data_IF_151682251155
#
_entry.id   IF_151682251155
#
_cell.length_a   1.000
_cell.length_b   1.000
_cell.length_c   1.000
_cell.angle_alpha   90.00
_cell.angle_beta   90.00
_cell.angle_gamma   90.00
#
_symmetry.space_group_name_H-M   'P 1'
#
loop_
_entity.id
_entity.type
_entity.pdbx_description
1 polymer ?
#
# COMPACT_ATOMS: atom_id res chain seq x y z
N UNK A 1 -8.77 6.45 32.44
CA UNK A 1 -8.72 6.16 31.17
C UNK A 1 -8.10 6.31 30.23
N UNK A 2 -6.69 5.55 30.37
CA UNK A 2 -5.43 5.63 30.24
C UNK A 2 -5.19 4.93 28.83
N UNK A 3 -5.75 3.57 29.63
CA UNK A 3 -5.41 2.47 28.59
C UNK A 3 -6.29 2.13 27.25
N UNK A 4 -6.62 2.95 26.70
CA UNK A 4 -7.34 2.29 25.46
C UNK A 4 -6.80 3.50 23.99
N UNK A 5 -5.89 4.43 24.21
CA UNK A 5 -4.68 5.14 23.12
C UNK A 5 -3.71 4.48 22.77
N UNK A 6 -3.76 3.32 23.75
CA UNK A 6 -2.56 2.26 23.31
C UNK A 6 -3.42 1.86 21.39
N UNK A 7 -2.06 2.54 20.71
CA UNK A 7 -2.34 1.97 19.27
C UNK A 7 -3.20 1.62 18.15
N UNK A 8 -4.22 2.56 18.44
CA UNK A 8 -4.96 3.29 16.99
C UNK A 8 -4.35 3.44 15.89
N UNK A 9 -2.83 4.21 16.20
CA UNK A 9 -2.56 4.77 15.40
C UNK A 9 -0.88 4.14 14.95
N UNK A 10 -0.89 3.20 14.54
CA UNK A 10 -0.40 2.06 14.25
C UNK A 10 -0.38 1.64 13.19
N UNK A 11 1.01 2.36 12.23
CA UNK A 11 0.58 2.70 10.77
C UNK A 11 1.34 1.03 10.66
N UNK A 12 2.16 0.36 11.30
CA UNK A 12 2.63 -1.15 10.81
C UNK A 12 1.33 -2.05 10.81
N UNK A 13 -0.11 -2.03 11.77
CA UNK A 13 -0.62 -2.95 11.79
C UNK A 13 -1.88 -2.71 10.50
N UNK A 14 -2.54 -1.51 10.22
CA UNK A 14 -2.83 -1.10 9.34
C UNK A 14 -2.14 -1.15 7.89
N UNK A 15 -0.87 -1.24 7.99
CA UNK A 15 -0.19 -1.71 6.43
C UNK A 15 -0.17 -3.24 6.45
N UNK A 16 -0.32 -3.74 7.41
CA UNK A 16 0.08 -5.53 7.65
C UNK A 16 -1.86 -5.76 7.30
N UNK A 17 -2.65 -5.72 7.49
CA UNK A 17 -4.24 -5.98 7.30
C UNK A 17 -4.21 -5.60 6.05
N UNK A 18 -3.75 -4.30 5.94
CA UNK A 18 -3.96 -3.45 4.01
C UNK A 18 -3.52 -4.78 3.34
N UNK A 19 -2.34 -5.38 3.66
CA UNK A 19 -1.84 -6.44 2.72
C UNK A 19 -2.34 -7.53 2.84
N UNK A 20 -2.70 -8.16 3.97
CA UNK A 20 -3.70 -9.53 4.08
C UNK A 20 -5.09 -9.08 3.06
N UNK A 21 -5.98 -7.71 3.38
CA UNK A 21 -6.92 -7.19 2.75
C UNK A 21 -6.65 -7.89 1.02
N UNK A 22 -5.27 -7.26 0.94
CA UNK A 22 -5.25 -6.98 -0.75
C UNK A 22 -5.09 -8.17 -1.20
N UNK A 23 -4.27 -9.56 -0.63
CA UNK A 23 -4.24 -10.46 -0.94
C UNK A 23 -5.19 -11.83 -1.01
N UNK A 24 -6.78 -11.24 -0.03
CA UNK A 24 -7.59 -11.87 -0.43
C UNK A 24 -8.88 -11.03 -1.52
N UNK A 25 -8.11 -10.42 -1.84
CA UNK A 25 -9.01 -9.43 -3.11
C UNK A 25 -9.61 -8.78 -2.80
N UNK A 26 -9.87 -8.28 -1.15
CA UNK A 26 -10.96 -7.86 -0.88
C UNK A 26 -10.14 -5.78 -0.56
N UNK A 27 -10.10 -5.33 -1.79
CA UNK A 27 -9.87 -3.95 -2.18
C UNK A 27 -9.98 -3.00 -1.66
N UNK A 28 -11.50 -2.75 -0.93
CA UNK A 28 -11.59 -1.62 -0.31
C UNK A 28 -11.74 -1.50 1.02
N UNK A 29 -11.14 -3.23 1.65
CA UNK A 29 -11.03 -2.66 3.46
C UNK A 29 -9.12 -2.51 2.80
N UNK A 30 -8.55 -3.35 1.56
CA UNK A 30 -7.10 -3.13 1.67
C UNK A 30 -6.67 -1.38 1.35
N UNK A 31 -7.74 -0.55 0.83
CA UNK A 31 -7.41 0.82 0.48
C UNK A 31 -8.08 1.33 1.71
N UNK A 32 -8.68 0.91 2.60
CA UNK A 32 -9.08 1.62 3.94
C UNK A 32 -7.77 1.51 5.10
N UNK A 33 -7.62 0.17 5.12
CA UNK A 33 -6.04 0.41 5.90
C UNK A 33 -4.68 0.86 5.12
N UNK A 34 -4.72 0.90 4.25
CA UNK A 34 -3.35 1.34 3.59
C UNK A 34 -3.81 3.01 3.64
N UNK A 35 -4.71 4.00 3.93
CA UNK A 35 -4.85 5.25 4.40
C UNK A 35 -5.16 5.61 5.83
N UNK A 36 -5.35 4.25 6.41
CA UNK A 36 -5.23 4.63 7.96
C UNK A 36 -3.48 4.35 8.82
N UNK A 37 -2.86 3.43 7.88
CA UNK A 37 -1.64 3.16 7.70
C UNK A 37 -1.12 4.55 7.71
N UNK A 38 -1.26 5.36 6.68
CA UNK A 38 -0.83 6.81 6.09
C UNK A 38 -1.09 8.02 7.07
N UNK A 39 -2.08 7.79 8.05
CA UNK A 39 -2.81 8.60 8.89
C UNK A 39 -2.20 8.21 10.49
N UNK A 40 -1.21 7.47 10.48
CA UNK A 40 -0.83 7.03 11.36
C UNK A 40 0.35 7.49 11.70
N UNK A 41 1.40 6.93 12.79
CA UNK A 41 2.54 7.12 13.26
C UNK A 41 3.91 6.66 12.03
N UNK A 42 3.18 6.47 11.32
CA UNK A 42 4.68 6.46 9.62
C UNK A 42 6.14 5.81 10.59
N UNK A 43 6.19 4.73 11.37
CA UNK A 43 7.51 4.54 11.85
C UNK A 43 7.14 2.98 12.29
N UNK A 44 8.13 2.55 11.00
CA UNK A 44 9.10 2.65 10.98
C UNK A 44 8.54 3.85 9.31
N UNK A 45 9.66 4.63 8.85
CA UNK A 45 9.73 5.59 7.62
C UNK A 45 9.11 4.82 6.28
N UNK A 46 9.65 3.78 6.34
CA UNK A 46 9.53 3.42 4.99
C UNK A 46 8.23 2.59 4.87
N UNK A 47 7.28 2.91 6.04
CA UNK A 47 5.66 2.37 5.98
C UNK A 47 4.88 3.77 5.05
N UNK A 48 5.45 4.40 4.87
CA UNK A 48 4.67 5.89 4.22
C UNK A 48 4.89 5.40 2.74
N UNK A 49 6.09 5.39 2.19
CA UNK A 49 6.10 4.87 0.78
C UNK A 49 5.26 3.70 0.08
N UNK A 50 5.71 2.44 0.92
CA UNK A 50 5.31 1.67 0.96
C UNK A 50 3.72 1.28 1.03
N UNK A 51 3.03 2.02 1.61
CA UNK A 51 1.43 2.43 2.08
C UNK A 51 0.96 2.56 0.60
N UNK A 52 1.71 4.02 0.28
CA UNK A 52 1.42 4.81 -1.39
C UNK A 52 1.60 3.31 -2.35
N UNK A 53 2.42 3.08 -2.20
CA UNK A 53 2.56 1.71 -3.65
C UNK A 53 1.34 0.58 -3.07
N UNK A 54 1.02 0.23 -2.06
CA UNK A 54 -0.22 -0.70 -2.24
C UNK A 54 -1.28 -0.07 -2.31
N UNK A 55 -1.39 0.92 -1.65
CA UNK A 55 -3.00 1.74 -1.95
C UNK A 55 -2.78 1.95 -3.76
N UNK A 56 -2.34 2.06 -4.54
CA UNK A 56 -1.96 1.93 -5.47
C UNK A 56 -2.60 0.81 -6.52
N UNK A 57 -1.55 -0.58 -5.77
CA UNK A 57 -2.13 -1.60 -6.09
C UNK A 57 -3.55 -1.60 -6.05
N UNK A 58 -4.00 -1.72 -4.86
CA UNK A 58 -5.59 -1.69 -4.44
C UNK A 58 -6.38 -1.09 -5.56
N UNK A 59 -6.22 0.08 -6.29
CA UNK A 59 -6.78 0.85 -7.01
C UNK A 59 -6.41 0.37 -8.48
N UNK A 60 -6.08 -0.39 -8.90
CA UNK A 60 -5.08 -1.17 -10.33
C UNK A 60 -5.74 -2.08 -10.12
N UNK A 61 -5.88 -2.99 -9.08
CA UNK A 61 -6.69 -4.41 -9.23
C UNK A 61 -8.39 -3.90 -8.91
N UNK A 62 -8.76 -2.65 -8.94
CA UNK A 62 -10.24 -2.57 -8.88
C UNK A 62 -10.68 -1.79 -10.38
N UNK A 63 -9.14 -1.49 -11.00
CA UNK A 63 -9.42 -0.67 -12.56
C UNK A 63 -9.37 0.71 -12.77
N UNK A 64 -8.88 0.89 -11.33
CA UNK A 64 -9.15 2.76 -11.40
C UNK A 64 -7.70 2.83 -11.07
N UNK A 65 -7.16 3.18 -12.87
CA UNK A 65 -5.82 3.25 -12.97
C UNK A 65 -5.44 4.30 -12.63
N UNK A 66 -6.89 5.36 -12.78
CA UNK A 66 -5.99 7.23 -12.80
C UNK A 66 -5.38 7.44 -11.06
N UNK A 67 -6.78 6.78 -10.11
CA UNK A 67 -6.00 6.61 -8.52
C UNK A 67 -5.06 5.88 -8.85
N UNK A 68 -4.61 5.16 -9.00
CA UNK A 68 -3.24 4.06 -9.01
C UNK A 68 -2.12 4.94 -9.04
N UNK A 69 -2.21 5.23 -10.73
CA UNK A 69 -0.94 6.01 -10.46
C UNK A 69 -0.72 7.86 -9.73
N UNK A 70 -2.02 8.37 -9.26
CA UNK A 70 -1.51 9.55 -8.30
C UNK A 70 -0.82 8.72 -6.92
N UNK A 71 -1.38 7.52 -6.31
CA UNK A 71 -0.93 7.14 -5.67
C UNK A 71 0.80 6.77 -5.55
N UNK A 72 0.88 6.17 -7.03
CA UNK A 72 2.46 6.04 -7.21
C UNK A 72 3.41 6.67 -7.50
N UNK A 73 2.59 8.18 -7.78
CA UNK A 73 3.22 9.44 -7.47
C UNK A 73 3.67 10.27 -6.57
N UNK A 74 2.39 10.15 -5.40
CA UNK A 74 2.97 10.10 -3.63
C UNK A 74 3.98 9.22 -3.74
N UNK A 75 4.42 7.98 -3.74
CA UNK A 75 5.33 7.19 -3.50
C UNK A 75 6.54 7.64 -3.76
N UNK A 76 6.45 7.96 -5.33
CA UNK A 76 7.78 8.28 -5.80
C UNK A 76 8.39 9.73 -5.27
N UNK A 77 7.80 10.75 -4.97
CA UNK A 77 7.86 11.86 -4.65
C UNK A 77 8.54 11.85 -3.41
N UNK A 78 8.43 10.78 -2.28
CA UNK A 78 9.07 10.56 -1.07
C UNK A 78 10.32 10.07 -1.24
N UNK A 79 11.01 9.44 -2.74
CA UNK A 79 12.35 9.39 -2.65
C UNK A 79 12.58 8.52 -1.93
N UNK A 80 12.03 7.98 -0.52
CA UNK A 80 12.57 6.51 0.28
C UNK A 80 12.46 5.01 -0.97
N UNK A 81 13.79 5.12 -0.55
CA UNK A 81 14.21 2.85 -1.46
C UNK A 81 14.67 2.59 -0.68
N UNK A 82 13.55 2.09 0.45
CA UNK A 82 13.85 0.95 1.31
C UNK A 82 13.11 -0.16 0.42
N UNK A 83 13.71 -1.14 0.27
CA UNK A 83 13.94 -2.44 -0.24
C UNK A 83 12.84 -2.53 -1.58
N UNK A 84 14.16 -1.07 -2.29
CA UNK A 84 13.60 -1.04 -4.08
C UNK A 84 12.13 -0.59 -4.12
N UNK A 85 11.54 0.27 -3.17
CA UNK A 85 10.35 1.00 -3.59
C UNK A 85 10.18 1.65 -4.84
N UNK A 86 11.67 2.45 -5.38
CA UNK A 86 11.53 3.42 -6.50
C UNK A 86 11.61 2.26 -7.61
N UNK A 87 11.96 1.64 -7.84
CA UNK A 87 12.28 0.12 -8.72
C UNK A 87 10.61 -0.14 -8.59
N UNK A 88 9.80 -0.39 -7.64
CA UNK A 88 8.43 -0.89 -7.45
C UNK A 88 7.22 0.07 -8.01
N UNK A 89 7.66 1.58 -7.84
CA UNK A 89 7.04 2.54 -8.25
C UNK A 89 7.13 2.41 -9.85
N UNK A 90 8.39 2.80 -10.66
CA UNK A 90 8.33 2.76 -11.92
C UNK A 90 7.77 1.55 -12.56
N UNK A 91 8.00 0.49 -12.05
CA UNK A 91 6.94 -0.71 -12.35
C UNK A 91 5.86 -0.54 -12.69
N UNK A 92 5.07 -0.10 -11.29
CA UNK A 92 3.90 0.17 -11.28
C UNK A 92 3.21 1.13 -12.24
N UNK A 93 3.96 2.63 -12.63
CA UNK A 93 3.58 3.29 -13.42
C UNK A 93 3.59 3.03 -14.68
N UNK A 94 4.50 2.39 -15.13
CA UNK A 94 4.50 1.99 -16.21
C UNK A 94 3.41 0.52 -16.90
N UNK A 95 3.34 -0.22 -15.90
CA UNK A 95 2.24 -1.59 -15.73
C UNK A 95 1.31 -1.41 -14.64
N UNK A 96 0.13 -1.73 -15.11
CA UNK A 96 -0.85 -1.77 -13.79
C UNK A 96 -0.84 -3.21 -12.99
N UNK A 97 -0.65 -2.92 -11.92
CA UNK A 97 -0.93 -4.59 -10.75
C UNK A 97 -2.11 -4.91 -11.56
N UNK A 98 -1.43 -6.12 -11.49
CA UNK A 98 -2.58 -7.35 -11.61
C UNK A 98 -2.56 -8.53 -10.88
N UNK A 99 -3.40 -8.85 -9.57
CA UNK A 99 -3.59 -9.46 -8.44
C UNK A 99 -3.22 -11.12 -9.33
N UNK A 100 -3.18 -11.34 -10.28
CA UNK A 100 -3.65 -12.56 -10.82
C UNK A 100 -2.05 -13.00 -11.06
N UNK A 101 -0.92 -12.21 -11.42
CA UNK A 101 0.24 -12.40 -11.74
C UNK A 101 0.94 -13.05 -10.70
N UNK A 102 0.71 -12.74 -9.46
CA UNK A 102 1.42 -13.50 -8.20
C UNK A 102 0.97 -14.79 -8.21
N UNK A 103 -0.14 -15.18 -8.50
CA UNK A 103 -0.31 -16.94 -8.28
C UNK A 103 -0.01 -17.53 -9.41
N UNK A 104 0.93 -17.08 -10.40
CA UNK A 104 0.99 -18.07 -11.52
C UNK A 104 2.76 -18.25 -11.25
N UNK A 105 3.52 -17.78 -9.78
CA UNK A 105 4.91 -18.16 -10.00
C UNK A 105 4.74 -19.31 -8.84
N UNK A 106 3.74 -20.44 -8.51
CA UNK A 106 3.25 -21.18 -7.85
C UNK A 106 3.10 -22.62 -8.71
N UNK A 107 3.28 -22.44 -9.74
CA UNK A 107 2.79 -23.64 -10.46
C UNK A 107 4.29 -24.47 -10.98
#
# INVERSE_FOLDING_TARGET
EAALKLDRSNSWIYYHLGLLFLEQRNYDLAKDNFRAALGGTLSPPWLQVWSEIKLGNAYDAQGDRTRAVAAYSRAEKLGDNYDNAQEAVKRFQANPYDPREKQTAVR
#
